data_IF_249573930727
#
_entry.id   IF_249573930727
#
_cell.length_a   1.000
_cell.length_b   1.000
_cell.length_c   1.000
_cell.angle_alpha   90.00
_cell.angle_beta   90.00
_cell.angle_gamma   90.00
#
_symmetry.space_group_name_H-M   'P 1'
#
loop_
_entity.id
_entity.type
_entity.pdbx_description
1 polymer ?
#
# COMPACT_ATOMS: atom_id res chain seq x y z
N UNK A 1 11.85 -57.73 23.85
CA UNK A 1 12.00 -56.48 24.72
C UNK A 1 11.40 -55.57 23.80
N UNK A 2 10.41 -55.07 24.14
CA UNK A 2 8.91 -54.23 23.19
C UNK A 2 9.43 -52.97 23.73
N UNK A 3 10.27 -52.30 22.66
CA UNK A 3 10.31 -50.45 22.42
C UNK A 3 8.94 -49.48 22.43
N UNK A 4 8.83 -49.12 24.03
CA UNK A 4 8.47 -47.81 24.39
C UNK A 4 8.14 -47.10 23.45
N UNK A 5 6.91 -46.90 23.12
CA UNK A 5 6.37 -45.50 22.33
C UNK A 5 6.07 -44.21 23.34
N UNK A 6 6.85 -43.46 23.54
CA UNK A 6 6.78 -42.05 24.30
C UNK A 6 5.99 -41.50 23.46
N UNK A 7 4.53 -41.09 23.58
CA UNK A 7 3.52 -40.02 23.01
C UNK A 7 3.85 -39.08 24.13
N UNK A 8 3.91 -37.72 23.80
CA UNK A 8 4.40 -36.32 24.93
C UNK A 8 2.65 -36.20 24.82
N UNK A 9 1.71 -36.08 25.82
CA UNK A 9 0.20 -35.84 25.69
C UNK A 9 0.53 -34.09 25.65
N UNK A 10 -0.04 -33.54 25.21
CA UNK A 10 -0.41 -32.06 24.35
C UNK A 10 -0.66 -31.40 26.39
N UNK A 11 -0.17 -30.88 26.78
CA UNK A 11 -0.29 -29.97 27.70
C UNK A 11 -0.77 -28.47 27.72
N UNK A 12 -2.16 -28.66 28.47
CA UNK A 12 -3.08 -27.06 28.19
C UNK A 12 -3.28 -26.96 27.08
N UNK A 13 -4.29 -26.77 26.17
CA UNK A 13 -4.69 -25.46 25.35
C UNK A 13 -4.88 -24.43 25.31
N UNK A 14 -3.79 -23.50 24.59
CA UNK A 14 -3.44 -22.09 24.75
C UNK A 14 -5.10 -21.28 24.02
N UNK A 15 -5.30 -21.43 25.23
CA UNK A 15 -6.68 -20.48 25.01
C UNK A 15 -6.87 -19.43 23.92
N UNK A 16 -6.91 -19.62 22.84
CA UNK A 16 -6.68 -18.80 21.79
C UNK A 16 -7.74 -17.64 22.41
N UNK A 17 -7.50 -16.34 22.91
CA UNK A 17 -8.12 -15.65 23.57
C UNK A 17 -8.64 -14.83 21.66
N UNK A 18 -10.08 -14.65 21.16
CA UNK A 18 -10.79 -13.99 20.72
C UNK A 18 -10.61 -12.94 20.69
N UNK A 19 -9.57 -12.20 20.48
CA UNK A 19 -9.66 -10.93 20.05
C UNK A 19 -10.80 -10.44 20.07
N UNK A 20 -11.42 -9.65 20.60
CA UNK A 20 -12.64 -8.61 20.01
C UNK A 20 -11.85 -8.09 18.45
N UNK A 21 -12.97 -8.63 17.31
CA UNK A 21 -12.71 -7.84 16.24
C UNK A 21 -13.38 -6.88 16.75
N UNK A 22 -12.53 -5.51 16.47
CA UNK A 22 -12.48 -3.92 16.99
C UNK A 22 -13.67 -3.94 15.58
N UNK A 23 -15.28 -4.13 16.11
CA UNK A 23 -15.70 -3.74 15.24
C UNK A 23 -16.65 -2.52 15.04
N UNK A 24 -16.30 -1.57 14.31
CA UNK A 24 -17.32 -0.42 14.37
C UNK A 24 -18.75 -0.86 14.86
N UNK A 25 -18.44 0.30 15.97
CA UNK A 25 -20.17 0.35 16.56
C UNK A 25 -21.36 0.57 15.54
N UNK A 26 -23.01 -0.30 15.66
CA UNK A 26 -23.79 -0.22 14.71
C UNK A 26 -23.95 1.11 14.70
N UNK A 27 -24.36 2.39 15.48
CA UNK A 27 -24.58 3.35 15.69
C UNK A 27 -23.69 4.45 14.99
N UNK A 28 -22.33 4.06 14.86
CA UNK A 28 -21.38 4.71 13.73
C UNK A 28 -21.86 4.15 12.10
N UNK A 29 -22.11 3.31 12.23
CA UNK A 29 -21.71 2.38 10.50
C UNK A 29 -23.12 2.58 9.78
N UNK A 30 -24.40 2.81 10.60
CA UNK A 30 -25.71 2.71 9.75
C UNK A 30 -26.19 4.59 10.40
N UNK A 31 -25.31 5.45 10.82
CA UNK A 31 -26.08 6.82 11.02
C UNK A 31 -26.03 7.30 9.55
N UNK A 32 -27.41 8.13 9.57
CA UNK A 32 -27.88 8.65 8.58
C UNK A 32 -27.32 9.57 8.10
N UNK A 33 -26.68 10.76 8.99
CA UNK A 33 -26.08 11.77 8.72
C UNK A 33 -24.90 11.68 8.36
N UNK A 34 -23.90 10.79 8.72
CA UNK A 34 -22.20 10.39 8.72
C UNK A 34 -22.24 10.04 7.34
N UNK A 35 -23.40 8.88 6.92
CA UNK A 35 -23.85 8.41 5.66
C UNK A 35 -23.72 9.24 4.72
N UNK A 36 -24.91 9.83 4.36
CA UNK A 36 -25.29 11.22 4.05
C UNK A 36 -23.86 11.79 3.31
N UNK A 37 -23.46 12.31 4.55
CA UNK A 37 -22.34 13.68 4.36
C UNK A 37 -20.72 12.67 3.44
N UNK A 38 -20.62 11.55 3.65
CA UNK A 38 -19.89 10.27 2.90
C UNK A 38 -19.90 10.26 1.48
N UNK A 39 -21.52 10.09 1.52
CA UNK A 39 -21.52 9.91 0.06
C UNK A 39 -21.64 11.34 -0.95
N UNK A 40 -21.83 12.39 -0.27
CA UNK A 40 -22.36 13.32 -1.38
C UNK A 40 -20.92 14.56 -1.27
N UNK A 41 -20.06 13.95 -0.24
CA UNK A 41 -18.37 14.49 -0.24
C UNK A 41 -17.20 14.32 -0.98
N UNK A 42 -17.30 12.28 -0.93
CA UNK A 42 -16.12 11.79 -1.20
C UNK A 42 -17.11 10.82 -2.52
N UNK A 43 -15.69 10.34 -3.56
CA UNK A 43 -16.38 9.94 -4.32
C UNK A 43 -15.99 8.18 -4.06
N UNK A 44 -17.27 7.67 -4.35
CA UNK A 44 -17.95 6.11 -4.14
C UNK A 44 -17.37 4.81 -4.23
N UNK A 45 -16.30 5.60 -5.20
CA UNK A 45 -14.89 4.37 -5.61
C UNK A 45 -13.54 4.35 -4.86
N UNK A 46 -13.30 4.65 -3.75
CA UNK A 46 -12.56 5.25 -3.10
C UNK A 46 -13.02 5.12 -1.95
N UNK A 47 -12.74 4.13 -0.73
CA UNK A 47 -12.70 3.90 0.33
C UNK A 47 -12.21 4.38 1.22
N UNK A 48 -12.23 5.59 2.04
CA UNK A 48 -11.42 6.54 2.55
C UNK A 48 -11.82 5.89 3.79
N UNK A 49 -12.37 4.67 4.50
CA UNK A 49 -13.00 3.88 6.08
C UNK A 49 -13.08 5.06 7.29
N UNK A 50 -14.02 6.36 6.76
CA UNK A 50 -14.50 7.56 7.79
C UNK A 50 -15.16 6.97 8.73
N UNK A 51 -15.91 5.67 8.61
CA UNK A 51 -16.35 5.29 10.13
C UNK A 51 -15.27 4.56 11.30
N UNK A 52 -14.39 4.30 10.49
CA UNK A 52 -13.16 3.31 10.94
C UNK A 52 -12.20 4.47 11.91
N UNK A 53 -12.14 5.70 11.06
CA UNK A 53 -11.66 7.14 11.88
C UNK A 53 -12.33 7.89 12.78
N UNK A 54 -13.36 7.85 12.59
CA UNK A 54 -15.07 8.30 13.60
C UNK A 54 -14.86 7.77 14.72
N UNK A 55 -14.64 6.31 14.64
CA UNK A 55 -14.64 5.35 16.28
C UNK A 55 -13.17 5.46 16.64
N UNK A 56 -12.12 5.13 16.14
CA UNK A 56 -10.94 5.42 16.75
C UNK A 56 -10.60 6.80 17.28
N UNK A 57 -11.44 8.06 16.71
CA UNK A 57 -11.29 9.07 17.46
C UNK A 57 -12.17 8.57 18.41
N UNK A 58 -13.53 8.17 18.84
CA UNK A 58 -14.03 8.39 20.20
C UNK A 58 -13.76 7.35 21.01
N UNK A 59 -12.87 6.28 20.30
CA UNK A 59 -12.09 5.11 21.01
C UNK A 59 -10.93 5.68 22.16
N UNK A 60 -10.47 6.94 21.58
CA UNK A 60 -9.24 7.44 22.18
C UNK A 60 -8.64 8.66 22.95
N UNK A 61 -10.85 9.29 22.91
CA UNK A 61 -10.97 10.71 23.07
C UNK A 61 -10.06 11.66 22.53
N UNK A 62 -9.60 11.75 21.12
CA UNK A 62 -8.59 12.03 20.61
C UNK A 62 -9.69 13.68 19.98
N UNK A 63 -9.46 14.63 21.11
CA UNK A 63 -9.92 15.97 21.26
C UNK A 63 -9.14 16.95 20.01
N UNK A 64 -7.83 16.41 18.88
CA UNK A 64 -7.11 17.17 18.18
C UNK A 64 -6.81 15.98 17.18
N UNK A 65 -6.73 15.88 16.02
CA UNK A 65 -6.64 14.67 15.19
C UNK A 65 -5.99 15.59 13.81
N UNK A 66 -4.48 15.06 13.43
CA UNK A 66 -3.76 15.06 12.32
C UNK A 66 -4.43 14.40 11.04
N UNK A 67 -4.77 15.20 9.85
CA UNK A 67 -4.39 14.27 8.97
C UNK A 67 -3.50 14.71 7.87
N UNK A 68 -2.84 13.31 7.28
CA UNK A 68 -1.69 13.39 6.36
C UNK A 68 -2.40 12.75 5.05
N UNK A 69 -1.63 12.85 3.64
CA UNK A 69 -2.13 12.64 2.54
C UNK A 69 -1.08 12.52 1.67
N UNK A 70 -0.82 11.57 0.88
CA UNK A 70 -0.08 11.89 -0.01
C UNK A 70 -1.13 12.87 -1.21
N UNK A 71 0.04 13.43 -2.01
CA UNK A 71 -0.29 14.62 -2.82
C UNK A 71 -1.66 14.17 -3.74
N UNK A 72 -1.94 12.68 -4.22
CA UNK A 72 -2.76 12.57 -5.05
C UNK A 72 -4.27 12.77 -4.23
N UNK A 73 -4.23 12.59 -3.02
CA UNK A 73 -5.04 12.89 -2.13
C UNK A 73 -5.62 13.57 -1.31
N UNK A 74 -4.71 14.98 -1.40
CA UNK A 74 -4.78 15.74 -0.42
C UNK A 74 -6.33 16.67 -0.67
N UNK A 75 -6.78 16.48 -2.24
CA UNK A 75 -7.81 17.10 -2.71
C UNK A 75 -9.22 16.93 -1.64
N UNK A 76 -8.86 15.65 -0.83
CA UNK A 76 -10.02 15.30 -0.10
C UNK A 76 -9.85 15.67 1.45
N UNK A 77 -8.78 16.16 1.60
CA UNK A 77 -8.73 16.60 3.13
C UNK A 77 -9.73 17.18 3.66
N UNK A 78 -9.82 18.42 2.78
CA UNK A 78 -10.70 19.23 4.12
C UNK A 78 -12.21 18.79 3.96
N UNK A 79 -12.57 17.98 2.63
CA UNK A 79 -13.93 17.42 2.52
C UNK A 79 -13.87 16.31 4.05
N UNK A 80 -12.80 15.59 4.17
CA UNK A 80 -12.83 14.34 5.27
C UNK A 80 -12.68 15.46 6.54
N UNK A 81 -12.10 15.98 6.45
CA UNK A 81 -11.54 17.52 7.86
C UNK A 81 -13.16 17.41 8.34
N UNK A 82 -14.26 18.61 7.27
CA UNK A 82 -15.37 18.82 7.58
C UNK A 82 -15.93 17.53 8.27
N UNK A 83 -16.00 16.73 7.21
CA UNK A 83 -17.12 15.10 7.96
C UNK A 83 -17.17 15.07 9.16
N UNK A 84 -15.93 14.97 9.94
CA UNK A 84 -15.00 14.56 10.94
C UNK A 84 -15.46 15.49 12.59
N UNK A 85 -15.36 16.59 11.55
CA UNK A 85 -15.05 17.93 12.69
C UNK A 85 -16.68 18.28 12.77
N UNK A 86 -17.54 18.10 11.44
CA UNK A 86 -19.15 17.89 12.09
C UNK A 86 -19.74 17.27 13.03
N UNK A 87 -19.37 15.91 12.80
CA UNK A 87 -19.94 14.50 13.54
C UNK A 87 -19.10 14.65 14.79
N UNK A 88 -18.00 15.25 14.81
CA UNK A 88 -17.61 14.72 16.86
C UNK A 88 -17.38 15.94 17.14
N UNK A 89 -17.29 16.92 16.39
CA UNK A 89 -16.87 18.67 17.45
C UNK A 89 -15.63 18.25 17.47
N UNK A 90 -14.48 17.59 17.22
CA UNK A 90 -13.08 17.79 16.85
C UNK A 90 -12.45 18.43 16.49
N UNK A 91 -11.06 18.76 16.48
CA UNK A 91 -10.34 19.61 16.11
C UNK A 91 -9.79 18.99 14.92
N UNK A 92 -9.21 19.49 13.37
CA UNK A 92 -8.73 18.64 12.40
C UNK A 92 -7.29 19.81 12.33
N UNK A 93 -6.04 18.84 12.03
CA UNK A 93 -4.91 19.93 11.70
C UNK A 93 -4.71 18.98 10.23
N UNK A 94 -4.58 19.48 9.14
CA UNK A 94 -4.17 18.41 7.92
C UNK A 94 -2.71 18.93 7.90
N UNK A 95 -2.01 18.08 7.97
CA UNK A 95 -0.22 18.19 7.46
C UNK A 95 -0.23 18.27 6.03
N UNK A 96 0.69 19.54 5.63
CA UNK A 96 0.38 20.22 4.23
C UNK A 96 1.99 19.48 3.64
N UNK A 97 2.89 19.39 4.09
CA UNK A 97 4.20 18.41 3.67
C UNK A 97 3.93 17.35 2.95
N UNK A 98 4.61 17.06 1.94
CA UNK A 98 4.41 16.07 0.99
C UNK A 98 4.79 15.20 1.46
N UNK A 99 3.92 14.13 1.50
CA UNK A 99 3.78 12.76 1.64
C UNK A 99 4.34 11.58 1.17
N UNK A 100 5.38 11.09 0.95
CA UNK A 100 5.55 10.02 -0.01
C UNK A 100 5.22 8.37 0.18
N UNK A 101 5.12 8.10 1.37
CA UNK A 101 5.24 7.01 1.87
C UNK A 101 5.05 6.96 3.47
N UNK A 102 4.78 5.38 3.75
CA UNK A 102 4.80 5.37 5.43
C UNK A 102 5.72 5.33 6.17
N UNK A 103 7.17 5.72 5.18
CA UNK A 103 8.68 6.56 5.95
C UNK A 103 8.11 7.31 6.32
N UNK A 104 7.59 8.67 5.89
CA UNK A 104 6.91 10.46 6.03
C UNK A 104 5.59 10.68 7.28
N UNK A 105 5.71 9.74 8.40
CA UNK A 105 4.72 9.76 9.12
C UNK A 105 5.18 11.34 9.76
N UNK A 106 4.21 12.15 9.91
CA UNK A 106 4.91 13.64 10.56
C UNK A 106 3.87 13.59 11.50
N UNK A 107 5.33 12.32 12.84
CA UNK A 107 4.56 12.51 14.00
C UNK A 107 4.95 13.63 15.02
N UNK A 108 5.74 14.51 14.48
CA UNK A 108 6.83 15.61 15.66
C UNK A 108 5.85 17.05 14.92
N UNK A 109 5.33 17.34 13.60
CA UNK A 109 4.38 18.45 13.60
C UNK A 109 3.43 17.92 13.94
N UNK A 110 3.15 16.90 14.10
CA UNK A 110 1.50 16.98 14.78
C UNK A 110 1.17 16.80 16.36
N UNK A 111 2.87 16.46 16.49
CA UNK A 111 2.53 16.47 18.11
C UNK A 111 2.95 18.42 18.83
N UNK A 112 3.78 18.79 17.89
CA UNK A 112 3.76 20.16 18.10
C UNK A 112 2.65 21.30 17.99
N UNK A 113 2.17 20.36 17.47
CA UNK A 113 0.37 21.21 17.09
C UNK A 113 -1.00 20.73 17.99
N UNK A 114 -0.22 19.44 19.42
CA UNK A 114 -1.02 19.01 19.95
C UNK A 114 -1.93 17.87 19.80
N UNK A 115 -1.56 17.09 18.23
CA UNK A 115 -2.96 15.69 18.03
C UNK A 115 -2.42 15.17 18.97
N UNK A 116 -3.04 14.18 18.96
CA UNK A 116 -3.17 12.85 19.93
C UNK A 116 -3.42 11.69 18.84
N UNK A 117 -3.82 11.67 17.80
CA UNK A 117 -3.91 10.51 16.32
C UNK A 117 -3.25 11.51 15.58
N UNK A 118 -2.73 10.81 14.42
CA UNK A 118 -2.57 10.75 12.95
C UNK A 118 -3.38 9.92 12.51
N UNK A 119 -3.89 10.59 11.38
CA UNK A 119 -4.68 9.56 10.15
C UNK A 119 -3.79 9.16 8.95
N UNK A 120 -3.02 8.71 8.89
CA UNK A 120 -2.07 8.42 7.79
C UNK A 120 -2.77 7.55 6.44
N UNK A 121 -3.03 8.07 5.62
CA UNK A 121 -3.82 7.86 4.08
C UNK A 121 -2.72 7.11 2.91
N UNK A 122 -3.26 6.24 2.48
CA UNK A 122 -2.87 5.40 1.16
C UNK A 122 -1.62 4.86 1.37
N UNK A 123 -1.05 4.63 2.95
CA UNK A 123 0.02 3.51 2.29
C UNK A 123 0.06 2.60 3.86
N UNK A 124 0.67 1.54 3.39
CA UNK A 124 0.87 0.11 3.96
C UNK A 124 1.75 0.32 5.40
N UNK A 125 1.31 0.29 6.72
CA UNK A 125 1.45 0.06 8.01
C UNK A 125 3.10 -1.02 7.73
N UNK A 126 4.18 0.14 7.49
CA UNK A 126 5.71 0.18 7.35
C UNK A 126 6.82 0.25 8.78
N UNK A 127 6.11 1.42 9.57
CA UNK A 127 6.77 1.86 11.03
C UNK A 127 6.14 1.04 12.23
N UNK A 128 7.33 0.91 13.02
CA UNK A 128 6.43 0.61 14.29
C UNK A 128 5.95 1.49 14.91
N UNK A 129 4.90 1.25 15.16
CA UNK A 129 3.88 2.35 15.98
C UNK A 129 4.44 2.59 17.12
N UNK A 130 5.00 1.95 18.27
CA UNK A 130 5.86 2.04 19.21
C UNK A 130 7.35 3.43 19.28
N UNK A 131 7.75 3.36 17.88
CA UNK A 131 8.73 4.56 17.24
C UNK A 131 7.94 5.96 17.50
N UNK A 132 6.86 6.37 17.70
CA UNK A 132 6.50 7.30 17.52
C UNK A 132 6.34 8.53 18.74
N UNK A 133 7.31 9.20 18.28
CA UNK A 133 7.33 10.78 19.63
C UNK A 133 6.24 11.02 20.30
N UNK A 134 6.20 11.28 21.50
CA UNK A 134 5.38 11.20 22.25
C UNK A 134 4.41 10.15 22.37
N UNK A 135 4.53 9.03 22.34
CA UNK A 135 3.78 8.03 22.27
C UNK A 135 2.58 8.58 21.27
N UNK A 136 2.90 9.21 20.24
CA UNK A 136 1.24 9.33 19.06
C UNK A 136 1.06 8.07 18.60
N UNK A 137 -0.43 8.32 18.47
CA UNK A 137 -1.30 7.22 17.93
C UNK A 137 -1.61 7.34 16.20
N UNK A 138 -0.90 6.35 15.69
CA UNK A 138 -1.16 6.89 14.11
C UNK A 138 -2.31 4.80 13.49
N UNK A 139 -3.31 5.78 12.83
CA UNK A 139 -4.57 4.92 12.17
C UNK A 139 -3.87 5.08 10.71
N UNK A 140 -3.60 3.93 10.10
CA UNK A 140 -3.38 4.15 8.99
C UNK A 140 -4.77 3.61 7.83
N UNK A 141 -5.24 4.16 7.13
CA UNK A 141 -5.99 3.66 5.88
C UNK A 141 -5.67 3.76 4.94
N UNK A 142 -5.82 2.52 4.06
CA UNK A 142 -5.23 2.18 2.75
C UNK A 142 -5.79 2.99 1.33
N UNK A 143 -7.09 3.24 1.50
CA UNK A 143 -7.94 3.74 0.78
C UNK A 143 -7.66 2.90 -0.69
N UNK A 144 -8.56 1.68 -0.74
CA UNK A 144 -8.98 0.72 -1.68
C UNK A 144 -9.56 1.36 -2.81
N UNK A 145 -9.03 1.26 -3.90
CA UNK A 145 -9.84 1.97 -5.24
C UNK A 145 -10.60 1.22 -6.00
N UNK A 146 -11.86 0.96 -5.88
CA UNK A 146 -12.18 0.06 -6.75
C UNK A 146 -11.92 0.97 -8.63
N UNK A 147 -12.06 -0.33 -9.36
CA UNK A 147 -12.36 0.01 -10.73
C UNK A 147 -12.96 -1.70 -11.18
N UNK A 148 -13.03 -1.59 -12.54
CA UNK A 148 -13.92 -2.66 -13.59
C UNK A 148 -13.39 -3.67 -13.43
N UNK A 149 -12.40 -4.70 -12.34
CA UNK A 149 -11.84 -5.84 -12.81
C UNK A 149 -12.01 -6.56 -13.79
N UNK A 150 -13.53 -6.71 -13.96
CA UNK A 150 -13.64 -7.20 -15.16
C UNK A 150 -12.85 -6.93 -16.57
N UNK A 151 -12.95 -5.68 -16.57
CA UNK A 151 -12.62 -5.14 -17.32
C UNK A 151 -10.85 -5.57 -18.07
N UNK A 152 -10.02 -5.44 -16.39
CA UNK A 152 -8.80 -6.07 -16.49
C UNK A 152 -8.79 -7.48 -16.88
N UNK A 153 -9.26 -8.23 -16.73
CA UNK A 153 -9.69 -9.74 -16.56
C UNK A 153 -9.82 -10.05 -18.78
N UNK A 154 -10.29 -9.39 -18.86
CA UNK A 154 -11.19 -9.16 -20.26
C UNK A 154 -9.76 -8.96 -21.10
N UNK A 155 -8.79 -7.80 -20.68
CA UNK A 155 -7.99 -7.30 -21.07
C UNK A 155 -7.06 -8.16 -21.29
N UNK A 156 -6.87 -8.98 -20.05
CA UNK A 156 -5.25 -9.56 -19.90
C UNK A 156 -5.66 -10.86 -20.91
N UNK A 157 -7.24 -11.59 -20.90
CA UNK A 157 -7.11 -12.81 -21.77
C UNK A 157 -7.40 -12.77 -23.62
N UNK A 158 -7.47 -11.52 -23.59
CA UNK A 158 -7.65 -10.82 -25.07
C UNK A 158 -6.25 -10.98 -25.53
N UNK A 159 -5.02 -10.48 -24.77
CA UNK A 159 -3.95 -10.14 -25.53
C UNK A 159 -2.41 -11.04 -25.07
N UNK A 160 -3.45 -12.43 -24.18
CA UNK A 160 -2.37 -13.30 -23.50
C UNK A 160 -2.73 -14.66 -23.75
N UNK A 161 -2.59 -14.76 -24.84
CA UNK A 161 -3.19 -16.38 -25.55
C UNK A 161 -2.70 -17.43 -25.10
N UNK A 162 -1.41 -17.59 -24.89
CA UNK A 162 -0.18 -18.82 -24.05
C UNK A 162 -1.09 -18.84 -22.58
N UNK A 163 -1.98 -19.66 -21.93
CA UNK A 163 -1.80 -19.92 -20.90
C UNK A 163 -1.44 -20.54 -19.55
N UNK A 164 -0.27 -21.25 -20.40
CA UNK A 164 1.10 -22.24 -19.73
C UNK A 164 1.89 -20.85 -19.02
N UNK A 165 1.87 -19.55 -19.79
CA UNK A 165 3.27 -18.50 -19.55
C UNK A 165 2.30 -18.10 -18.13
N UNK A 166 3.53 -18.32 -16.98
CA UNK A 166 3.53 -17.64 -15.87
C UNK A 166 3.06 -15.87 -15.45
N UNK A 167 1.65 -15.85 -15.20
CA UNK A 167 1.87 -14.70 -14.69
C UNK A 167 1.90 -13.99 -12.83
N UNK A 168 2.56 -12.79 -13.07
CA UNK A 168 2.99 -12.34 -11.44
C UNK A 168 1.96 -11.32 -11.83
N UNK A 169 1.20 -11.28 -10.75
CA UNK A 169 0.15 -10.06 -10.87
C UNK A 169 1.02 -8.97 -9.63
N UNK A 170 1.12 -8.07 -9.35
CA UNK A 170 1.28 -6.43 -8.69
C UNK A 170 0.49 -5.33 -8.56
N UNK A 171 0.54 -4.75 -7.59
CA UNK A 171 -0.11 -3.43 -7.85
C UNK A 171 0.63 -2.61 -6.57
N UNK A 172 0.45 -1.34 -6.39
CA UNK A 172 0.17 -0.39 -5.36
C UNK A 172 -0.75 -1.00 -4.38
N UNK A 173 -0.35 -0.57 -2.99
CA UNK A 173 -1.34 -1.00 -1.82
C UNK A 173 -2.79 -0.54 -2.39
N UNK A 174 -3.21 0.58 -3.14
CA UNK A 174 -4.85 1.08 -3.22
C UNK A 174 -5.36 0.15 -4.07
N UNK A 175 -4.39 -0.97 -5.17
CA UNK A 175 -5.34 -1.63 -5.65
C UNK A 175 -4.68 -3.55 -5.37
N UNK A 176 -4.15 -3.98 -3.75
CA UNK A 176 -3.93 -5.19 -3.62
C UNK A 176 -5.17 -5.89 -3.37
N UNK A 177 -6.36 -5.53 -3.06
CA UNK A 177 -7.86 -6.24 -3.32
C UNK A 177 -8.00 -6.60 -4.41
N UNK A 178 -7.96 -5.66 -5.48
CA UNK A 178 -8.69 -5.95 -7.06
C UNK A 178 -8.11 -7.09 -7.45
N UNK A 179 -6.51 -6.76 -7.21
CA UNK A 179 -5.18 -7.68 -8.33
C UNK A 179 -5.60 -9.54 -7.44
N UNK A 180 -5.71 -9.67 -6.61
CA UNK A 180 -6.02 -10.75 -6.04
C UNK A 180 -7.68 -11.42 -6.06
N UNK A 181 -8.53 -10.61 -6.76
CA UNK A 181 -9.33 -10.64 -7.24
C UNK A 181 -9.16 -11.25 -8.31
N UNK A 182 -8.86 -10.32 -9.17
CA UNK A 182 -8.23 -10.89 -10.81
C UNK A 182 -7.38 -12.06 -10.87
N UNK A 183 -6.58 -12.43 -9.83
CA UNK A 183 -5.71 -13.48 -9.55
C UNK A 183 -6.80 -14.53 -9.72
N UNK A 184 -7.50 -14.77 -8.47
CA UNK A 184 -8.44 -15.63 -8.58
C UNK A 184 -9.36 -15.93 -9.96
N UNK A 185 -9.87 -14.82 -10.53
CA UNK A 185 -10.50 -14.99 -11.41
C UNK A 185 -9.90 -16.06 -12.55
N UNK A 186 -8.68 -15.41 -13.12
CA UNK A 186 -7.94 -15.93 -14.31
C UNK A 186 -7.59 -17.29 -13.89
N UNK A 187 -6.98 -17.65 -12.44
CA UNK A 187 -6.72 -18.73 -11.68
C UNK A 187 -8.13 -19.93 -12.26
N UNK A 188 -9.34 -19.58 -11.21
CA UNK A 188 -10.42 -20.32 -11.67
C UNK A 188 -11.48 -20.40 -12.64
N UNK A 189 -11.66 -19.71 -13.46
CA UNK A 189 -12.09 -19.47 -14.55
C UNK A 189 -11.46 -19.57 -16.03
N UNK A 190 -10.74 -19.29 -16.16
CA UNK A 190 -9.73 -18.51 -17.40
C UNK A 190 -8.80 -19.93 -17.16
N UNK A 191 -8.20 -20.55 -16.54
CA UNK A 191 -7.11 -21.23 -16.75
C UNK A 191 -5.45 -20.90 -16.96
N UNK A 192 -5.56 -19.56 -16.18
CA UNK A 192 -4.05 -19.26 -16.46
C UNK A 192 -3.52 -19.48 -14.70
N UNK A 193 -1.48 -19.98 -15.25
CA UNK A 193 -1.10 -20.04 -14.22
C UNK A 193 -0.32 -18.56 -13.40
N UNK A 194 -1.55 -18.20 -12.54
CA UNK A 194 -0.76 -16.86 -12.19
C UNK A 194 -1.00 -16.76 -10.43
N UNK A 195 0.32 -15.93 -10.05
CA UNK A 195 1.04 -15.96 -9.16
C UNK A 195 0.99 -14.33 -8.25
N UNK A 196 0.52 -14.51 -7.14
CA UNK A 196 0.38 -13.09 -6.36
C UNK A 196 1.69 -12.76 -5.52
N UNK A 197 2.83 -12.82 -5.93
CA UNK A 197 3.86 -13.09 -5.25
C UNK A 197 4.37 -11.46 -3.90
N UNK A 198 4.91 -11.62 -2.76
CA UNK A 198 4.62 -11.52 -1.77
C UNK A 198 6.02 -11.07 -0.72
N UNK A 199 6.45 -10.04 -0.60
CA UNK A 199 7.62 -9.18 0.20
C UNK A 199 7.55 -8.79 1.50
N UNK A 200 8.08 -9.57 2.38
CA UNK A 200 7.24 -9.13 4.03
C UNK A 200 8.20 -7.50 4.11
N UNK A 201 7.35 -6.69 4.93
CA UNK A 201 6.54 -6.77 5.15
C UNK A 201 4.65 -6.54 4.74
N UNK A 202 5.25 -6.60 3.63
CA UNK A 202 4.16 -6.04 2.20
C UNK A 202 2.48 -7.01 2.33
N UNK A 203 1.57 -6.61 1.74
CA UNK A 203 0.68 -7.25 1.47
C UNK A 203 0.80 -8.42 0.05
N UNK A 204 0.71 -9.51 0.18
CA UNK A 204 0.68 -9.59 -1.29
C UNK A 204 0.11 -9.35 -2.55
N UNK A 205 1.06 -9.12 -3.34
CA UNK A 205 0.97 -8.42 -4.81
C UNK A 205 1.43 -7.06 -4.63
N UNK A 206 1.41 -6.26 -3.77
CA UNK A 206 2.04 -5.27 -2.73
C UNK A 206 3.64 -4.87 -3.61
N UNK A 207 3.56 -3.89 -4.13
CA UNK A 207 5.53 -3.23 -4.22
C UNK A 207 5.20 -1.81 -3.90
N UNK A 208 6.27 -1.52 -3.65
CA UNK A 208 6.87 -0.33 -2.92
C UNK A 208 7.89 0.25 -3.99
N UNK A 209 8.53 1.79 -4.30
CA UNK A 209 9.74 2.06 -4.99
C UNK A 209 11.09 1.29 -4.04
N UNK A 210 10.80 1.10 -2.69
CA UNK A 210 11.86 1.06 -2.06
C UNK A 210 12.33 -0.48 -1.58
N UNK A 211 11.01 -1.24 -1.91
CA UNK A 211 10.79 -3.02 -1.75
C UNK A 211 9.78 -3.55 -2.63
N UNK A 212 10.64 -4.04 -3.42
CA UNK A 212 9.75 -5.30 -4.43
C UNK A 212 10.78 -6.54 -4.29
N UNK A 213 9.44 -7.47 -4.84
CA UNK A 213 9.54 -8.93 -4.33
C UNK A 213 10.59 -9.47 -5.45
N UNK A 214 11.47 -10.42 -5.25
CA UNK A 214 12.07 -11.84 -6.16
C UNK A 214 11.19 -12.49 -6.93
N UNK A 215 11.62 -12.66 -8.76
CA UNK A 215 10.55 -13.33 -9.13
C UNK A 215 10.86 -14.41 -9.46
N UNK A 216 10.59 -15.73 -9.37
CA UNK A 216 11.22 -16.48 -9.57
C UNK A 216 11.31 -17.19 -11.46
N UNK A 217 12.51 -17.73 -11.65
CA UNK A 217 12.62 -17.63 -13.08
C UNK A 217 11.42 -18.69 -13.94
N UNK A 218 10.58 -19.26 -13.84
CA UNK A 218 9.83 -19.69 -14.22
C UNK A 218 8.34 -18.66 -14.43
N UNK A 219 8.56 -16.82 -14.06
CA UNK A 219 7.77 -16.26 -14.12
C UNK A 219 8.05 -15.59 -15.75
N UNK A 220 7.20 -15.89 -16.59
CA UNK A 220 7.10 -15.10 -17.88
C UNK A 220 6.76 -13.66 -18.22
N UNK A 221 5.42 -13.55 -17.22
CA UNK A 221 4.99 -12.35 -17.38
C UNK A 221 4.28 -11.60 -15.89
N UNK A 222 4.75 -10.41 -16.20
CA UNK A 222 3.94 -9.43 -15.22
C UNK A 222 3.23 -8.41 -15.23
N UNK A 223 2.04 -8.55 -14.60
CA UNK A 223 0.95 -7.36 -14.48
C UNK A 223 0.93 -6.60 -13.54
N UNK A 224 1.67 -5.30 -13.89
CA UNK A 224 1.52 -4.07 -12.85
C UNK A 224 -0.20 -3.29 -12.97
N UNK A 225 -1.03 -3.26 -12.02
CA UNK A 225 -1.93 -2.41 -11.64
C UNK A 225 -1.48 -0.98 -10.95
N UNK A 226 -1.91 -0.44 -11.67
CA UNK A 226 -1.38 1.26 -11.22
C UNK A 226 -1.22 2.47 -12.68
N UNK A 227 -1.54 3.71 -12.07
CA UNK A 227 -1.51 4.60 -12.97
C UNK A 227 -0.16 5.51 -13.12
N UNK A 228 0.91 5.10 -12.24
CA UNK A 228 2.34 5.27 -13.05
C UNK A 228 3.25 4.58 -12.70
N UNK A 229 4.52 4.84 -13.03
CA UNK A 229 5.47 3.44 -13.61
C UNK A 229 6.77 3.49 -12.18
N UNK A 230 6.84 4.63 -11.37
CA UNK A 230 7.77 4.27 -10.56
C UNK A 230 8.11 3.13 -9.56
N UNK A 231 6.56 2.37 -9.16
CA UNK A 231 6.60 0.94 -8.40
C UNK A 231 6.91 -0.01 -9.53
N UNK A 232 6.38 -0.13 -10.66
CA UNK A 232 6.76 -1.04 -11.36
C UNK A 232 8.22 -0.96 -11.70
N UNK A 233 8.98 0.33 -12.14
CA UNK A 233 10.44 0.56 -12.68
C UNK A 233 11.08 -0.30 -10.88
N UNK A 234 11.08 -0.50 -9.95
CA UNK A 234 11.44 -0.55 -9.01
C UNK A 234 11.15 -2.48 -8.90
N UNK A 235 10.46 -2.99 -9.45
CA UNK A 235 10.01 -4.51 -9.90
C UNK A 235 11.17 -4.86 -11.03
N UNK A 236 10.68 -3.87 -12.20
CA UNK A 236 12.00 -4.91 -13.39
C UNK A 236 13.43 -4.31 -13.15
N UNK A 237 14.02 -3.18 -11.61
CA UNK A 237 15.16 -3.00 -11.66
C UNK A 237 15.89 -4.20 -10.75
N UNK A 238 14.97 -4.66 -9.59
CA UNK A 238 15.33 -6.00 -8.70
C UNK A 238 15.24 -7.73 -9.55
N UNK A 239 14.46 -7.23 -10.64
CA UNK A 239 14.15 -8.77 -11.64
C UNK A 239 14.33 -8.33 -13.50
N UNK A 240 15.81 -8.13 -13.45
CA UNK A 240 16.59 -7.68 -14.81
C UNK A 240 16.13 -8.97 -16.13
N UNK A 241 15.95 -10.21 -15.56
CA UNK A 241 15.67 -11.37 -16.32
C UNK A 241 14.91 -11.24 -17.24
N UNK A 242 15.04 -12.03 -18.21
CA UNK A 242 13.83 -11.66 -19.63
C UNK A 242 12.44 -12.03 -19.38
N UNK A 243 11.99 -10.81 -18.68
CA UNK A 243 10.53 -11.11 -18.47
C UNK A 243 9.81 -10.07 -19.14
N UNK A 244 8.59 -9.99 -19.40
CA UNK A 244 7.28 -9.33 -20.26
C UNK A 244 6.82 -8.30 -19.18
N UNK A 245 7.10 -7.13 -18.90
CA UNK A 245 5.95 -6.32 -17.97
C UNK A 245 5.30 -5.11 -18.74
N UNK A 246 4.09 -5.53 -18.32
CA UNK A 246 2.62 -5.04 -18.05
C UNK A 246 2.22 -3.90 -17.29
N UNK A 247 1.99 -3.21 -17.87
CA UNK A 247 1.16 -2.06 -17.17
C UNK A 247 -0.28 -1.69 -17.13
N UNK A 248 -1.27 -2.12 -16.27
CA UNK A 248 -2.81 -1.95 -16.34
C UNK A 248 -3.11 -0.57 -15.75
N UNK A 249 -3.81 0.49 -16.46
CA UNK A 249 -3.90 1.77 -15.93
C UNK A 249 -5.47 1.75 -15.38
N UNK A 250 -6.02 1.20 -14.29
CA UNK A 250 -7.13 1.54 -14.29
C UNK A 250 -8.18 2.27 -14.46
N UNK A 251 -7.52 3.92 -14.61
CA UNK A 251 -8.52 4.82 -14.78
C UNK A 251 -8.65 5.03 -16.25
N UNK A 252 -7.79 4.94 -17.25
CA UNK A 252 -7.94 5.02 -18.75
C UNK A 252 -7.85 3.96 -19.44
N UNK A 253 -8.07 2.79 -18.50
CA UNK A 253 -8.69 0.93 -18.86
C UNK A 253 -7.50 0.53 -19.96
N UNK A 254 -5.94 0.85 -20.19
CA UNK A 254 -5.07 0.54 -20.87
C UNK A 254 -3.99 -0.18 -20.79
N UNK A 255 -3.55 -1.57 -21.13
CA UNK A 255 -2.71 -2.06 -20.72
C UNK A 255 -1.28 -1.67 -21.78
N UNK A 256 -0.38 -1.35 -21.21
CA UNK A 256 0.84 -1.20 -22.25
C UNK A 256 2.23 -2.32 -21.48
N UNK A 257 2.82 -2.48 -22.69
CA UNK A 257 4.02 -3.19 -22.31
C UNK A 257 5.47 -2.30 -22.13
N UNK A 258 6.10 -2.22 -20.83
CA UNK A 258 6.50 -1.36 -20.37
C UNK A 258 8.07 -2.18 -20.35
N UNK A 259 9.17 -1.08 -20.75
CA UNK A 259 10.19 -1.23 -20.76
C UNK A 259 11.24 -0.36 -19.98
N UNK A 260 12.46 -1.15 -19.32
CA UNK A 260 13.60 -0.20 -18.12
C UNK A 260 14.53 -0.49 -19.18
N UNK A 261 15.44 1.06 -19.49
CA UNK A 261 16.67 0.92 -20.19
C UNK A 261 17.84 0.72 -19.11
N UNK A 262 17.90 -0.40 -18.94
CA UNK A 262 19.05 -0.52 -17.68
C UNK A 262 20.68 -0.46 -18.40
N UNK A 263 21.01 -0.39 -19.60
CA UNK A 263 22.12 0.23 -20.05
C UNK A 263 21.92 2.05 -19.84
N UNK A 264 21.43 2.79 -20.10
CA UNK A 264 20.88 3.90 -19.51
C UNK A 264 20.91 4.35 -18.09
N UNK A 265 20.58 3.21 -17.28
CA UNK A 265 20.63 3.18 -15.95
C UNK A 265 21.88 2.80 -15.28
N UNK A 266 22.98 2.15 -15.21
CA UNK A 266 23.99 1.44 -15.43
C UNK A 266 24.77 2.54 -15.98
N UNK A 267 24.91 2.99 -17.21
CA UNK A 267 26.04 4.10 -17.90
C UNK A 267 25.78 5.45 -16.54
N UNK A 268 24.29 6.20 -16.19
CA UNK A 268 23.83 7.40 -15.75
C UNK A 268 25.05 7.36 -14.15
N UNK A 269 24.86 5.61 -13.40
CA UNK A 269 24.94 5.27 -12.24
C UNK A 269 26.63 5.46 -12.42
N UNK A 270 27.38 4.93 -13.11
CA UNK A 270 28.89 4.73 -13.55
C UNK A 270 29.52 6.09 -13.78
N UNK A 271 28.76 7.06 -14.26
CA UNK A 271 29.08 8.28 -14.73
C UNK A 271 29.26 9.10 -13.25
N UNK A 272 28.00 8.78 -12.46
CA UNK A 272 27.93 9.63 -11.07
C UNK A 272 28.76 9.32 -10.65
N UNK A 273 29.24 7.85 -10.16
CA UNK A 273 30.58 6.92 -9.67
C UNK A 273 32.01 7.89 -9.65
N UNK A 274 31.81 8.11 -11.25
CA UNK A 274 33.40 8.68 -12.00
C UNK A 274 33.68 10.14 -11.21
N UNK A 275 32.15 10.74 -11.69
CA UNK A 275 32.64 12.51 -10.76
C UNK A 275 32.98 12.14 -9.45
N UNK A 276 32.04 11.38 -8.81
CA UNK A 276 32.40 11.57 -7.01
C UNK A 276 34.01 10.85 -6.83
N UNK A 277 34.43 9.97 -7.65
CA UNK A 277 36.08 9.12 -7.55
C UNK A 277 36.78 10.51 -7.70
N UNK A 278 36.70 11.35 -8.59
CA UNK A 278 38.05 12.31 -9.20
C UNK A 278 37.57 13.51 -7.82
N UNK A 279 36.18 13.84 -7.51
CA UNK A 279 36.09 14.82 -5.94
C UNK A 279 36.88 13.81 -5.13
N UNK A 280 37.10 12.38 -4.99
CA UNK A 280 37.94 12.21 -3.81
C UNK A 280 39.41 12.79 -4.23
N UNK A 281 40.06 11.84 -5.26
CA UNK A 281 41.32 12.03 -5.65
C UNK A 281 41.93 13.84 -5.81
N UNK A 282 41.49 14.79 -5.37
CA UNK A 282 41.33 16.09 -5.37
C UNK A 282 41.10 16.50 -3.75
N UNK A 283 41.20 15.49 -3.00
CA UNK A 283 40.96 15.82 -1.75
C UNK A 283 39.66 17.08 -1.50
N UNK A 284 38.30 16.55 -2.29
CA UNK A 284 36.98 17.40 -1.90
C UNK A 284 36.11 16.28 -0.90
N UNK A 285 35.35 17.47 -0.43
CA UNK A 285 34.78 16.66 0.71
C UNK A 285 33.10 16.30 0.20
N UNK A 286 32.83 15.20 0.71
CA UNK A 286 31.68 14.37 0.86
C UNK A 286 30.55 14.98 2.06
N UNK A 287 29.39 15.17 1.39
CA UNK A 287 28.31 15.19 2.23
C UNK A 287 27.28 14.16 2.50
N UNK A 288 27.33 13.48 3.51
CA UNK A 288 26.31 12.17 3.85
C UNK A 288 24.92 12.91 4.75
N UNK A 289 24.15 12.96 3.36
CA UNK A 289 22.14 12.57 3.64
C UNK A 289 21.65 11.96 4.27
N UNK A 290 21.30 12.27 5.43
CA UNK A 290 20.76 11.17 6.32
C UNK A 290 18.95 11.59 6.35
#
# INVERSE_FOLDING_TARGET
MSEAKVSATPVEQRKVIRRRVNLIPEEIMNNAYLNEKIASLLPSNYNFEVHKIVWRIKELNASRVALQFPEGLIIFATKIADIITSFLGVQIVILGDVTYGACCVDDFVATLNGCSLIVHFAHSCLIPVNMMTNNMKVLYIFVDIKFDVMHCVNTITTNFQDKTEKIAMCATIQFVSSINAIARELKNKHSYDVIVPSVKPLSPGEVLGCTSPRLDSSVNKVVFVADGRFHLESLMINNPQLKYYYKYNPYNREITREYYDFEKMISQRENAIKQVLDVFKNEGTVGLIL
#
